data_IF_861544328319
#
_entry.id   IF_861544328319
#
_cell.length_a   1.000
_cell.length_b   1.000
_cell.length_c   1.000
_cell.angle_alpha   90.00
_cell.angle_beta   90.00
_cell.angle_gamma   90.00
#
_symmetry.space_group_name_H-M   'P 1'
#
loop_
_entity.id
_entity.type
_entity.pdbx_description
1 polymer ?
#
# COMPACT_ATOMS: atom_id res chain seq x y z
N UNK A 1 3.86 15.89 -0.88
CA UNK A 1 3.75 15.25 -1.83
C UNK A 1 2.48 14.54 -1.82
N UNK A 2 1.95 14.61 -2.99
CA UNK A 2 0.65 14.57 -3.40
C UNK A 2 0.82 12.96 -3.70
N UNK A 3 -0.60 11.94 -3.51
CA UNK A 3 -0.47 10.69 -3.66
C UNK A 3 0.15 9.89 -4.89
N UNK A 4 -0.23 10.47 -6.10
CA UNK A 4 0.64 10.12 -7.35
C UNK A 4 2.22 10.39 -7.23
N UNK A 5 2.74 11.48 -6.49
CA UNK A 5 4.44 11.79 -6.30
C UNK A 5 4.97 10.19 -5.20
N UNK A 6 3.94 10.56 -4.35
CA UNK A 6 3.99 9.47 -3.18
C UNK A 6 4.22 7.61 -3.51
N UNK A 7 3.13 7.50 -4.73
CA UNK A 7 3.42 5.70 -5.12
C UNK A 7 4.64 5.76 -6.10
N UNK A 8 5.05 7.15 -7.05
CA UNK A 8 6.20 6.88 -7.82
C UNK A 8 7.20 6.92 -7.30
N UNK A 9 7.61 7.62 -5.83
CA UNK A 9 8.73 7.45 -5.08
C UNK A 9 8.77 5.97 -4.72
N UNK A 10 7.82 5.43 -4.15
CA UNK A 10 7.99 3.81 -3.54
C UNK A 10 8.46 2.85 -4.47
N UNK A 11 7.57 3.32 -6.06
CA UNK A 11 8.11 2.49 -6.55
C UNK A 11 9.76 2.67 -7.42
N UNK A 12 10.06 3.81 -7.54
CA UNK A 12 11.47 4.19 -8.45
C UNK A 12 12.41 3.71 -6.68
N UNK A 13 12.14 3.72 -5.66
CA UNK A 13 12.81 3.52 -4.97
C UNK A 13 13.41 1.89 -4.42
N UNK A 14 12.10 0.93 -4.47
CA UNK A 14 12.31 -0.31 -4.15
C UNK A 14 12.15 -1.05 -5.75
N UNK A 15 12.22 -0.45 -6.74
CA UNK A 15 12.68 -1.12 -7.83
C UNK A 15 14.29 -0.92 -8.56
N UNK A 16 14.95 -1.64 -7.30
CA UNK A 16 16.47 -1.39 -6.86
C UNK A 16 16.91 -3.32 -6.84
N UNK A 17 17.86 -3.15 -7.62
CA UNK A 17 19.01 -4.38 -7.33
C UNK A 17 19.68 -4.37 -6.37
N UNK A 18 20.03 -3.34 -5.89
CA UNK A 18 21.51 -2.64 -4.62
C UNK A 18 20.60 -3.27 -3.38
N UNK A 19 19.25 -3.11 -3.23
CA UNK A 19 17.88 -3.16 -2.15
C UNK A 19 17.95 -5.01 -2.22
N UNK A 20 17.62 -5.48 -3.16
CA UNK A 20 17.40 -6.52 -3.51
C UNK A 20 15.95 -6.75 -3.83
N UNK A 21 15.27 -5.68 -4.43
CA UNK A 21 14.12 -5.46 -3.98
C UNK A 21 13.50 -5.40 -5.88
N UNK A 22 12.34 -5.65 -5.98
CA UNK A 22 11.39 -5.50 -7.03
C UNK A 22 10.35 -5.50 -6.56
N UNK A 23 9.61 -4.60 -7.62
CA UNK A 23 7.66 -3.59 -7.41
C UNK A 23 7.45 -3.22 -8.34
N UNK A 24 5.89 -4.36 -8.92
CA UNK A 24 5.27 -4.06 -9.56
C UNK A 24 3.80 -3.35 -9.22
N UNK A 25 3.47 -2.05 -10.25
CA UNK A 25 2.26 -1.25 -9.89
C UNK A 25 1.01 -2.49 -10.86
N UNK A 26 0.25 -2.21 -10.09
CA UNK A 26 -1.47 -3.21 -10.23
C UNK A 26 -1.81 -1.90 -11.37
N UNK A 27 -2.55 -2.27 -12.34
CA UNK A 27 -3.51 -1.54 -13.54
C UNK A 27 -4.92 -0.73 -12.45
N UNK A 28 -4.52 0.56 -12.66
CA UNK A 28 -6.37 1.15 -12.37
C UNK A 28 -7.48 0.25 -12.72
N UNK A 29 -8.28 0.02 -11.42
CA UNK A 29 -9.56 -0.74 -12.55
C UNK A 29 -10.64 -0.01 -11.78
N UNK A 30 -10.39 1.05 -12.00
CA UNK A 30 -11.25 2.25 -11.23
C UNK A 30 -13.15 1.64 -12.30
N UNK A 31 -12.55 1.80 -13.09
CA UNK A 31 -14.36 0.74 -14.12
C UNK A 31 -14.36 -0.46 -13.79
N UNK A 32 -13.43 -1.33 -13.16
CA UNK A 32 -13.58 -2.69 -12.34
C UNK A 32 -14.50 -3.68 -13.46
N UNK A 33 -13.84 -3.14 -14.62
CA UNK A 33 -14.91 -3.86 -15.88
C UNK A 33 -13.69 -4.10 -17.07
N UNK A 34 -13.85 -5.32 -17.76
CA UNK A 34 -13.29 -5.07 -19.14
C UNK A 34 -13.63 -6.15 -19.75
N UNK A 35 -13.35 -6.39 -20.96
CA UNK A 35 -13.98 -7.16 -22.33
C UNK A 35 -13.27 -8.12 -22.68
N UNK A 36 -14.02 -9.30 -22.63
CA UNK A 36 -13.30 -10.49 -22.36
C UNK A 36 -12.80 -10.65 -24.47
N UNK A 37 -11.84 -11.97 -24.57
CA UNK A 37 -11.55 -12.01 -25.55
C UNK A 37 -13.01 -12.42 -26.78
N UNK A 38 -14.07 -12.68 -25.99
CA UNK A 38 -15.43 -12.80 -26.59
C UNK A 38 -16.19 -12.20 -26.96
N UNK A 39 -16.03 -10.67 -26.54
CA UNK A 39 -16.29 -9.61 -27.04
C UNK A 39 -17.81 -9.40 -25.40
N UNK A 40 -17.52 -10.30 -24.37
CA UNK A 40 -18.64 -9.92 -23.29
C UNK A 40 -17.71 -9.14 -22.15
N UNK A 41 -18.72 -8.24 -21.61
CA UNK A 41 -18.14 -7.36 -20.44
C UNK A 41 -17.65 -8.29 -19.48
N UNK A 42 -16.32 -8.04 -18.70
CA UNK A 42 -16.44 -9.07 -17.58
C UNK A 42 -15.73 -8.03 -16.32
N UNK A 43 -16.83 -8.58 -15.06
CA UNK A 43 -16.19 -7.78 -14.01
C UNK A 43 -15.08 -7.72 -13.07
N UNK A 44 -13.97 -6.84 -12.86
CA UNK A 44 -12.69 -6.94 -12.30
C UNK A 44 -13.09 -7.02 -10.93
N UNK A 45 -12.93 -7.81 -10.26
CA UNK A 45 -12.04 -7.69 -8.77
C UNK A 45 -11.58 -5.84 -8.62
N UNK A 46 -11.53 -5.44 -7.80
CA UNK A 46 -10.49 -4.54 -7.25
C UNK A 46 -9.03 -4.74 -7.01
N UNK A 47 -8.34 -4.33 -7.21
CA UNK A 47 -6.84 -3.97 -6.73
C UNK A 47 -6.86 -4.14 -5.59
N UNK A 48 -6.24 -5.39 -4.79
CA UNK A 48 -6.10 -5.40 -3.01
C UNK A 48 -5.19 -4.04 -2.93
N UNK A 49 -4.31 -3.59 -3.72
CA UNK A 49 -2.97 -2.54 -3.07
C UNK A 49 -2.69 -1.85 -4.43
N UNK A 50 -1.92 -0.99 -3.73
CA UNK A 50 -1.39 0.34 -5.10
C UNK A 50 -0.16 -0.97 -5.75
N UNK A 51 0.88 -1.65 -5.08
CA UNK A 51 1.51 -2.60 -5.49
C UNK A 51 1.64 -4.04 -5.23
N UNK A 52 2.55 -4.64 -5.57
CA UNK A 52 3.51 -6.06 -4.92
C UNK A 52 4.72 -6.27 -4.95
N UNK A 53 5.34 -6.30 -4.05
CA UNK A 53 6.97 -6.16 -3.91
C UNK A 53 7.10 -7.41 -3.65
N UNK A 54 8.35 -7.67 -4.11
CA UNK A 54 9.54 -8.87 -3.46
C UNK A 54 10.53 -8.52 -2.67
N UNK A 55 11.09 -8.43 -1.88
CA UNK A 55 12.29 -7.98 -1.07
C UNK A 55 12.84 -9.00 -0.44
N UNK A 56 14.14 -9.68 -0.54
CA UNK A 56 14.83 -10.21 0.17
C UNK A 56 14.48 -11.89 0.41
N UNK A 57 12.99 -12.06 -0.58
CA UNK A 57 12.73 -13.13 -0.78
C UNK A 57 11.24 -13.46 -0.15
N UNK A 58 10.82 -11.98 0.17
CA UNK A 58 9.61 -12.14 1.05
C UNK A 58 8.89 -11.08 -0.11
N UNK A 59 7.57 -11.34 -0.66
CA UNK A 59 6.35 -11.03 -0.95
C UNK A 59 5.60 -10.59 -0.20
N UNK A 60 4.87 -8.96 -0.40
CA UNK A 60 3.92 -8.14 0.12
C UNK A 60 3.19 -7.56 -0.90
N UNK A 61 1.79 -7.41 -0.62
CA UNK A 61 0.97 -6.57 -0.82
C UNK A 61 1.90 -5.17 -0.30
N UNK A 62 1.66 -4.06 -0.84
CA UNK A 62 1.55 -2.72 -0.79
C UNK A 62 0.90 -1.29 -0.83
N UNK A 63 1.06 -0.33 0.14
CA UNK A 63 -0.11 0.44 -0.37
C UNK A 63 0.37 1.34 0.35
N UNK A 64 0.03 2.46 -1.05
CA UNK A 64 1.16 3.84 -0.32
C UNK A 64 0.00 5.31 -0.17
N UNK A 65 0.01 5.51 0.89
CA UNK A 65 -0.70 6.32 1.57
C UNK A 65 -0.23 7.84 1.87
N UNK A 66 -0.95 8.81 1.26
CA UNK A 66 -0.45 10.48 2.04
C UNK A 66 -1.41 10.90 3.65
N UNK A 67 -1.02 11.75 3.63
CA UNK A 67 -1.78 11.92 4.91
C UNK A 67 -1.49 13.31 5.53
N UNK A 68 -2.36 14.52 5.78
CA UNK A 68 -2.29 15.70 6.39
C UNK A 68 -2.08 15.72 7.71
N UNK A 69 -2.45 14.70 8.84
CA UNK A 69 -2.40 14.22 10.18
C UNK A 69 -0.83 14.59 10.69
N UNK A 70 -1.00 15.85 11.39
CA UNK A 70 0.09 16.22 12.42
C UNK A 70 0.44 15.00 13.55
N UNK A 71 -0.54 14.75 13.85
CA UNK A 71 -0.54 13.58 15.17
C UNK A 71 -0.45 12.12 15.08
N UNK A 72 -0.60 11.54 13.68
CA UNK A 72 -0.52 9.90 13.41
C UNK A 72 -1.70 9.57 12.37
N UNK A 73 -2.44 8.60 12.29
CA UNK A 73 -3.30 7.39 11.71
C UNK A 73 -4.88 7.70 12.14
N UNK A 74 -5.68 7.71 11.61
CA UNK A 74 -7.01 6.92 11.82
C UNK A 74 -7.41 6.43 10.74
N UNK A 75 -8.52 5.46 11.51
CA UNK A 75 -9.10 4.76 10.38
C UNK A 75 -9.52 4.66 8.66
N UNK A 76 -10.27 6.42 8.91
CA UNK A 76 -10.54 6.54 7.64
C UNK A 76 -9.14 6.44 6.38
N UNK A 77 -8.24 6.49 6.82
CA UNK A 77 -6.91 6.48 6.03
C UNK A 77 -6.78 5.60 5.34
N UNK A 78 -7.45 3.85 6.12
CA UNK A 78 -6.85 2.50 5.99
C UNK A 78 -8.21 1.76 5.18
N UNK A 79 -9.44 2.55 5.06
CA UNK A 79 -10.98 2.09 5.26
C UNK A 79 -11.15 1.78 3.68
N UNK A 80 -10.68 2.24 2.40
CA UNK A 80 -10.77 1.48 1.25
C UNK A 80 -10.17 0.36 0.96
N UNK A 81 -9.03 -0.06 1.39
CA UNK A 81 -8.51 -1.60 1.47
C UNK A 81 -8.87 -2.28 2.47
N UNK A 82 -9.45 -1.35 3.34
CA UNK A 82 -9.61 -2.56 4.27
C UNK A 82 -9.85 -4.13 4.35
N UNK A 83 -10.94 -4.51 3.41
CA UNK A 83 -11.43 -5.71 3.74
C UNK A 83 -10.62 -6.65 2.84
N UNK A 84 -9.92 -6.41 1.49
CA UNK A 84 -8.65 -6.43 0.65
C UNK A 84 -7.79 -6.98 1.57
N UNK A 85 -7.02 -6.32 2.37
CA UNK A 85 -6.22 -6.85 3.57
C UNK A 85 -6.28 -7.91 3.97
N UNK A 86 -7.51 -8.02 4.68
CA UNK A 86 -7.61 -8.32 5.81
C UNK A 86 -7.91 -10.20 5.25
N UNK A 87 -8.46 -9.92 3.73
CA UNK A 87 -8.93 -11.13 3.40
C UNK A 87 -7.25 -11.90 2.63
N UNK A 88 -6.07 -11.03 2.65
CA UNK A 88 -5.07 -11.26 2.25
C UNK A 88 -4.47 -12.11 4.01
N UNK A 89 -4.37 -11.14 4.68
CA UNK A 89 -3.60 -11.53 5.64
C UNK A 89 -4.49 -12.94 6.52
N UNK A 90 -5.86 -13.04 6.46
CA UNK A 90 -6.09 -14.22 6.59
C UNK A 90 -5.88 -15.22 5.93
N UNK A 91 -5.45 -15.24 4.65
CA UNK A 91 -5.02 -16.74 4.02
C UNK A 91 -3.32 -16.52 4.24
N UNK A 92 -3.19 -16.19 5.21
CA UNK A 92 -1.55 -15.50 5.54
C UNK A 92 -0.34 -14.55 4.66
N UNK A 93 -1.01 -14.35 3.76
CA UNK A 93 -0.56 -13.21 2.97
C UNK A 93 0.22 -12.34 3.76
N UNK A 94 1.23 -11.24 3.06
CA UNK A 94 1.58 -10.17 3.97
C UNK A 94 1.38 -8.76 3.30
N UNK A 95 1.28 -7.55 4.04
CA UNK A 95 0.50 -6.67 3.44
C UNK A 95 0.95 -5.51 4.32
N UNK A 96 1.58 -4.37 3.76
CA UNK A 96 2.72 -3.61 4.15
C UNK A 96 1.94 -2.04 3.50
N UNK A 97 2.09 -1.28 4.44
CA UNK A 97 1.81 0.43 4.12
C UNK A 97 3.16 1.40 4.36
N UNK A 98 3.20 1.86 3.24
CA UNK A 98 4.29 2.91 3.14
C UNK A 98 3.29 4.55 3.68
N UNK A 99 3.17 5.14 4.61
CA UNK A 99 2.84 6.31 4.41
C UNK A 99 3.44 7.56 4.87
N UNK A 100 3.35 8.76 3.87
CA UNK A 100 4.19 9.62 4.08
C UNK A 100 2.93 10.62 4.46
N UNK A 101 4.08 11.18 5.67
CA UNK A 101 3.19 12.64 6.29
C UNK A 101 3.41 13.68 5.78
N UNK A 102 2.75 14.82 5.14
CA UNK A 102 3.07 16.08 4.53
C UNK A 102 3.42 17.31 5.78
N UNK A 103 2.70 16.99 6.63
CA UNK A 103 2.99 17.73 7.86
C UNK A 103 4.56 17.47 8.58
N UNK A 104 4.97 16.48 8.76
CA UNK A 104 6.17 15.91 9.36
C UNK A 104 7.29 15.79 8.15
N UNK A 105 6.92 15.63 6.73
CA UNK A 105 7.41 15.73 6.03
C UNK A 105 8.65 13.84 5.87
N UNK A 106 8.23 13.30 6.38
CA UNK A 106 8.58 12.02 6.38
C UNK A 106 7.76 10.80 6.49
N UNK A 107 8.39 9.46 5.84
CA UNK A 107 7.88 8.43 5.81
C UNK A 107 7.75 7.60 6.83
N UNK A 108 6.51 7.00 7.01
CA UNK A 108 6.34 5.76 8.10
C UNK A 108 5.95 4.54 7.26
N UNK A 109 6.32 3.60 7.93
CA UNK A 109 6.39 1.99 7.52
C UNK A 109 5.58 1.11 8.58
N UNK A 110 4.38 0.29 7.97
CA UNK A 110 3.48 -0.68 9.05
C UNK A 110 3.44 -1.93 8.25
N UNK A 111 3.21 -2.90 8.95
CA UNK A 111 1.99 -4.10 8.67
C UNK A 111 0.54 -4.10 8.72
N UNK A 112 0.34 -4.61 7.58
CA UNK A 112 -1.10 -4.82 8.13
C UNK A 112 -1.60 -5.24 8.92
N UNK A 113 -0.73 -6.31 9.45
CA UNK A 113 -1.50 -6.67 11.16
C UNK A 113 -1.60 -5.31 12.00
N UNK A 114 -0.37 -5.03 11.92
CA UNK A 114 -0.32 -3.59 13.04
C UNK A 114 -1.34 -3.07 12.55
N UNK A 115 -1.55 -2.19 11.23
CA UNK A 115 -2.82 -1.57 11.24
C UNK A 115 -4.10 -2.11 11.67
N UNK A 116 -4.33 -3.21 11.15
CA UNK A 116 -6.03 -3.91 11.14
C UNK A 116 -5.83 -3.96 12.83
N UNK A 117 -5.08 -3.95 13.77
CA UNK A 117 -5.20 -4.08 15.02
C UNK A 117 -5.11 -2.72 15.33
N UNK A 118 -4.69 -2.00 15.16
CA UNK A 118 -4.41 -0.28 15.64
C UNK A 118 -4.28 0.56 14.13
N UNK A 119 -5.86 1.10 13.80
CA UNK A 119 -5.88 1.79 13.14
C UNK A 119 -5.57 3.36 13.68
N UNK A 120 -6.21 3.88 14.70
CA UNK A 120 -5.89 4.88 15.44
C UNK A 120 -4.51 5.40 16.00
N UNK A 121 -3.08 5.28 15.71
CA UNK A 121 -1.75 5.51 16.51
C UNK A 121 -1.72 6.71 16.23
N UNK A 122 -0.65 7.57 17.14
CA UNK A 122 -0.02 8.11 16.64
C UNK A 122 1.59 8.11 15.83
N UNK A 123 2.43 9.26 15.83
CA UNK A 123 3.59 8.71 14.58
C UNK A 123 4.51 8.24 15.09
N UNK A 124 4.76 8.49 16.66
CA UNK A 124 5.85 7.83 17.67
C UNK A 124 5.72 6.21 17.89
N UNK A 125 4.62 5.95 17.19
CA UNK A 125 4.04 4.31 17.26
C UNK A 125 4.63 3.84 16.08
N UNK A 126 5.24 4.31 15.40
CA UNK A 126 5.45 3.67 13.74
C UNK A 126 6.98 3.71 13.40
N UNK A 127 7.64 3.05 12.52
CA UNK A 127 8.72 2.90 12.66
C UNK A 127 8.97 3.63 11.26
N UNK A 128 9.75 4.58 11.33
CA UNK A 128 10.10 4.98 10.37
C UNK A 128 11.21 4.76 9.13
N UNK A 129 10.57 4.74 8.06
CA UNK A 129 11.47 4.81 6.80
C UNK A 129 12.49 5.37 6.69
N UNK A 130 13.81 4.86 6.62
CA UNK A 130 14.72 5.60 6.34
C UNK A 130 15.52 5.73 5.22
N UNK A 131 15.59 6.93 4.48
CA UNK A 131 15.90 6.99 3.05
C UNK A 131 17.09 7.44 3.10
#
# INVERSE_FOLDING_TARGET
MTPTEAENYIYNKFNSKKLNSCIFRFQDTRDATARSKSGKTVVLDRNPSDFVMTRNGVTAFVEVKTTESVRGTNENLFKQQAARRDMILNCGGKYIYFIYSNKNFCWFIASGDFIRENPNRKWNEFERLEI
#
